data_IF_009903663861
#
_entry.id   IF_009903663861
#
_cell.length_a   1.000
_cell.length_b   1.000
_cell.length_c   1.000
_cell.angle_alpha   90.00
_cell.angle_beta   90.00
_cell.angle_gamma   90.00
#
_symmetry.space_group_name_H-M   'P 1'
#
loop_
_entity.id
_entity.type
_entity.pdbx_description
1 polymer ?
#
# COMPACT_ATOMS: atom_id res chain seq x y z
N UNK A 1 20.36 25.11 -4.16
CA UNK A 1 20.58 23.52 -4.40
C UNK A 1 20.39 22.66 -2.68
N UNK A 2 19.35 22.89 -2.66
CA UNK A 2 19.15 22.10 -0.95
C UNK A 2 19.11 20.63 -1.75
N UNK A 3 19.45 19.66 -0.57
CA UNK A 3 19.35 17.91 -0.18
C UNK A 3 18.44 17.81 0.59
N UNK A 4 17.52 17.69 -0.08
CA UNK A 4 16.15 16.84 1.06
C UNK A 4 15.83 15.70 0.68
N UNK A 5 15.50 15.10 1.83
CA UNK A 5 15.56 13.20 2.18
C UNK A 5 14.05 12.84 2.33
N UNK A 6 13.71 11.96 1.61
CA UNK A 6 11.97 11.47 2.17
C UNK A 6 12.41 10.00 2.91
N UNK A 7 11.65 9.51 3.52
CA UNK A 7 12.32 8.27 4.13
C UNK A 7 10.48 7.76 4.58
N UNK A 8 10.47 6.70 4.64
CA UNK A 8 8.75 6.02 4.66
C UNK A 8 9.39 4.45 5.61
N UNK A 9 8.15 4.12 6.47
CA UNK A 9 7.90 3.00 6.96
C UNK A 9 6.52 2.38 7.01
N UNK A 10 5.90 1.27 6.94
CA UNK A 10 4.81 0.92 6.77
C UNK A 10 4.06 1.02 7.66
N UNK A 11 4.29 0.29 9.13
CA UNK A 11 4.08 0.23 10.46
C UNK A 11 4.94 0.95 11.58
N UNK A 12 4.16 1.09 12.27
CA UNK A 12 4.56 1.88 13.82
C UNK A 12 5.95 0.90 14.64
N UNK A 13 5.95 -0.12 14.05
CA UNK A 13 7.16 -0.91 14.72
C UNK A 13 8.02 -1.28 13.56
N UNK A 14 8.31 -0.59 12.36
CA UNK A 14 9.54 -0.22 11.94
C UNK A 14 9.99 0.67 11.86
N UNK A 15 11.86 0.43 12.03
CA UNK A 15 12.43 1.37 12.68
C UNK A 15 13.22 2.14 10.89
N UNK A 16 12.51 4.04 11.52
CA UNK A 16 13.35 5.03 10.17
C UNK A 16 14.21 5.45 10.37
N UNK A 17 15.23 4.62 11.59
CA UNK A 17 16.71 5.40 11.74
C UNK A 17 17.66 4.79 10.72
N UNK A 18 17.62 3.99 10.48
CA UNK A 18 18.71 3.12 9.20
C UNK A 18 18.93 4.43 8.35
N UNK A 19 16.89 4.58 7.69
CA UNK A 19 16.98 5.38 6.49
C UNK A 19 17.02 6.76 6.76
N UNK A 20 17.11 7.18 8.17
CA UNK A 20 17.50 8.54 7.98
C UNK A 20 18.97 8.82 8.35
N UNK A 21 19.09 8.24 8.85
CA UNK A 21 21.37 7.75 8.72
C UNK A 21 21.75 7.67 6.93
N UNK A 22 21.05 7.00 6.24
CA UNK A 22 21.82 7.19 4.90
C UNK A 22 21.31 8.12 4.04
N UNK A 23 20.60 9.10 4.26
CA UNK A 23 20.19 9.92 4.00
C UNK A 23 20.98 11.11 4.25
N UNK A 24 21.46 11.39 6.16
CA UNK A 24 21.88 12.43 6.92
C UNK A 24 23.44 11.90 5.94
N UNK A 25 24.40 10.93 5.97
CA UNK A 25 25.36 10.53 5.18
C UNK A 25 25.42 10.22 3.58
N UNK A 26 24.48 11.18 3.00
CA UNK A 26 23.97 11.47 1.79
C UNK A 26 23.82 12.98 1.36
N UNK A 27 23.91 13.83 2.49
CA UNK A 27 23.86 15.09 2.90
C UNK A 27 22.81 15.64 3.04
N UNK A 28 21.56 15.21 3.26
CA UNK A 28 20.45 15.54 2.77
C UNK A 28 20.07 16.84 4.13
N UNK A 29 19.49 17.83 4.13
CA UNK A 29 19.68 19.15 4.62
C UNK A 29 18.61 19.11 5.35
N UNK A 30 17.64 18.43 5.25
CA UNK A 30 16.04 18.17 5.84
C UNK A 30 15.55 17.07 4.94
N UNK A 31 14.87 16.10 6.31
CA UNK A 31 13.96 14.71 6.23
C UNK A 31 12.56 15.23 6.65
N UNK A 32 11.86 14.23 5.86
CA UNK A 32 10.76 13.92 5.51
C UNK A 32 9.99 12.52 5.91
N UNK A 33 9.28 12.47 7.10
CA UNK A 33 8.62 11.31 7.73
C UNK A 33 8.06 10.73 7.59
N UNK A 34 7.76 9.62 7.06
CA UNK A 34 6.45 8.97 6.64
C UNK A 34 6.18 7.72 7.36
N UNK A 35 4.82 7.78 7.83
CA UNK A 35 4.78 6.34 9.23
C UNK A 35 3.48 5.95 8.39
N UNK A 36 3.52 5.71 6.61
CA UNK A 36 2.07 5.43 6.51
C UNK A 36 2.26 4.52 5.25
N UNK A 37 1.19 3.35 5.11
CA UNK A 37 1.52 2.44 4.01
C UNK A 37 2.07 3.39 2.49
N UNK A 38 2.20 2.72 1.89
CA UNK A 38 3.09 3.62 0.36
C UNK A 38 1.70 3.28 -0.65
N UNK A 39 0.31 2.83 -0.05
CA UNK A 39 -0.79 2.38 -0.83
C UNK A 39 -1.63 3.20 -1.85
N UNK A 40 -1.64 4.73 -1.05
CA UNK A 40 -1.88 6.13 -1.85
C UNK A 40 -1.45 7.09 -1.61
N UNK A 41 -1.06 8.06 -2.56
CA UNK A 41 -0.34 9.15 -2.26
C UNK A 41 -1.00 10.01 -1.30
N UNK A 42 -2.42 10.26 -1.22
CA UNK A 42 -3.59 11.00 -0.88
C UNK A 42 -3.37 11.04 0.94
N UNK A 43 -2.45 9.65 1.28
CA UNK A 43 -2.74 9.13 2.71
C UNK A 43 -0.92 9.62 2.96
N UNK A 44 -0.30 10.70 2.33
CA UNK A 44 0.46 10.40 2.46
C UNK A 44 1.13 11.94 2.61
N UNK A 45 1.15 12.28 3.72
CA UNK A 45 0.85 14.20 3.87
C UNK A 45 2.34 14.73 3.81
N UNK A 46 3.37 14.32 4.52
CA UNK A 46 5.02 14.56 4.06
C UNK A 46 5.33 14.38 3.55
N UNK A 47 4.87 13.09 2.06
CA UNK A 47 5.33 13.10 0.96
C UNK A 47 4.69 14.39 -0.26
N UNK A 48 3.34 14.91 0.55
CA UNK A 48 2.58 15.83 -0.40
C UNK A 48 3.52 17.39 0.24
N UNK A 49 3.74 17.53 1.37
CA UNK A 49 4.38 18.88 1.84
C UNK A 49 6.19 18.75 1.35
N UNK A 50 6.60 17.47 1.40
CA UNK A 50 8.31 17.61 0.42
C UNK A 50 8.04 17.77 -1.20
N UNK A 51 6.82 17.72 -1.70
CA UNK A 51 6.82 18.04 -3.13
C UNK A 51 6.32 19.35 -2.94
N UNK A 52 5.84 19.62 -2.29
CA UNK A 52 5.26 21.12 -2.42
C UNK A 52 6.37 22.26 -1.95
N UNK A 53 7.00 21.35 -0.85
CA UNK A 53 8.62 22.35 -0.74
C UNK A 53 9.64 22.76 -1.73
N UNK A 54 10.02 21.39 -2.58
CA UNK A 54 11.37 21.31 -2.86
C UNK A 54 10.90 22.61 -3.98
N UNK A 55 11.94 22.87 -4.67
CA UNK A 55 12.31 24.40 -5.64
C UNK A 55 13.58 23.95 -7.10
N UNK A 56 13.23 24.55 -7.90
CA UNK A 56 14.28 24.14 -9.22
C UNK A 56 15.66 24.03 -8.08
N UNK A 57 16.31 23.17 -9.09
CA UNK A 57 17.83 22.65 -8.81
C UNK A 57 17.95 21.92 -7.10
N UNK A 58 16.86 21.65 -6.86
CA UNK A 58 16.90 20.83 -5.38
C UNK A 58 17.33 19.24 -6.00
N UNK A 59 17.22 18.72 -5.14
CA UNK A 59 18.00 16.98 -4.88
C UNK A 59 16.68 16.02 -3.94
N UNK A 60 15.97 15.71 -4.30
CA UNK A 60 14.96 14.55 -3.68
C UNK A 60 15.80 13.04 -3.30
N UNK A 61 16.75 13.03 -2.45
CA UNK A 61 16.87 11.82 -2.35
C UNK A 61 16.16 10.67 -1.17
N UNK A 62 16.26 9.62 -1.54
CA UNK A 62 15.51 8.80 -1.03
C UNK A 62 16.48 7.08 -1.12
N UNK A 63 16.15 6.12 -0.04
CA UNK A 63 17.16 5.28 0.16
C UNK A 63 16.92 3.97 -0.71
N UNK A 64 15.48 3.93 -0.96
CA UNK A 64 15.37 2.75 -2.23
C UNK A 64 13.89 3.49 -2.98
N UNK A 65 13.69 3.08 -4.06
CA UNK A 65 12.67 3.74 -4.99
C UNK A 65 11.07 3.30 -4.22
N UNK A 66 11.09 2.01 -3.58
CA UNK A 66 9.72 1.72 -2.77
C UNK A 66 9.79 2.74 -1.99
N UNK A 67 9.92 2.97 -1.36
CA UNK A 67 9.90 4.23 -0.36
C UNK A 67 8.99 5.48 -0.79
N UNK A 68 9.04 5.54 -2.61
CA UNK A 68 8.50 6.94 -3.19
C UNK A 68 6.76 6.08 -3.38
N UNK A 69 6.99 4.92 -3.60
CA UNK A 69 5.58 4.10 -4.06
C UNK A 69 6.01 2.78 -4.59
N UNK A 70 4.86 1.86 -4.55
CA UNK A 70 4.69 0.59 -4.90
C UNK A 70 4.26 0.31 -5.98
N UNK A 71 3.77 1.00 -6.47
CA UNK A 71 3.14 0.81 -7.80
C UNK A 71 3.72 1.69 -8.84
N UNK A 72 3.36 2.07 -10.37
CA UNK A 72 4.63 2.70 -11.47
C UNK A 72 3.19 4.02 -11.70
N UNK A 73 2.32 4.16 -11.48
CA UNK A 73 1.27 5.08 -11.78
C UNK A 73 2.04 6.08 -10.61
N UNK A 74 1.74 5.74 -9.45
CA UNK A 74 2.27 6.55 -8.34
C UNK A 74 3.46 6.70 -8.41
N UNK A 75 4.54 6.45 -8.80
CA UNK A 75 5.81 6.49 -9.37
C UNK A 75 6.37 7.57 -10.17
N UNK A 76 5.71 7.29 -11.11
CA UNK A 76 5.19 8.19 -12.67
C UNK A 76 5.23 9.82 -12.56
N UNK A 77 4.06 9.66 -11.53
CA UNK A 77 3.45 11.11 -10.97
C UNK A 77 4.27 11.38 -9.65
N UNK A 78 5.07 11.17 -8.95
CA UNK A 78 5.89 11.82 -8.04
C UNK A 78 7.23 11.90 -8.76
N UNK A 79 7.68 11.39 -9.62
CA UNK A 79 8.86 11.47 -10.68
C UNK A 79 8.84 12.77 -11.88
N UNK A 80 7.75 12.61 -12.28
CA UNK A 80 7.07 13.81 -13.05
C UNK A 80 7.51 15.27 -12.16
N UNK A 81 6.62 15.10 -11.18
CA UNK A 81 6.18 16.28 -10.44
C UNK A 81 7.83 16.59 -9.41
N UNK A 82 8.39 15.90 -9.45
CA UNK A 82 9.86 15.96 -8.83
C UNK A 82 10.41 17.19 -10.49
N UNK A 83 10.45 16.76 -11.24
CA UNK A 83 10.83 16.93 -12.68
C UNK A 83 9.92 18.08 -12.85
N UNK A 84 8.84 18.23 -13.13
CA UNK A 84 8.57 19.40 -13.94
C UNK A 84 8.67 20.92 -12.24
N UNK A 85 9.48 20.75 -11.36
CA UNK A 85 9.47 21.74 -10.12
C UNK A 85 11.23 21.72 -10.96
N UNK A 86 11.63 21.64 -11.91
CA UNK A 86 13.00 21.89 -12.08
C UNK A 86 14.17 20.91 -10.75
N UNK A 87 13.45 20.34 -10.35
CA UNK A 87 14.31 18.98 -9.27
C UNK A 87 14.99 17.83 -9.73
N UNK A 88 15.56 17.71 -9.13
CA UNK A 88 16.21 16.06 -9.30
C UNK A 88 15.84 15.14 -8.36
N UNK A 89 15.78 13.58 -8.83
CA UNK A 89 15.98 12.45 -8.32
C UNK A 89 16.91 11.70 -7.71
N UNK A 90 17.53 11.30 -6.21
CA UNK A 90 18.44 10.68 -5.85
C UNK A 90 17.92 9.43 -5.54
N UNK A 91 18.19 8.01 -5.53
CA UNK A 91 18.20 6.71 -5.41
C UNK A 91 19.08 6.36 -4.61
N UNK A 92 19.57 5.94 -3.28
CA UNK A 92 21.04 5.84 -2.90
C UNK A 92 21.32 4.27 -3.00
N UNK A 93 20.83 3.40 -3.40
CA UNK A 93 20.45 1.71 -4.05
C UNK A 93 20.55 1.61 -5.58
N UNK A 94 20.65 2.69 -6.28
CA UNK A 94 20.72 2.88 -7.59
C UNK A 94 22.33 3.50 -7.99
N UNK A 95 22.53 2.39 -9.12
CA UNK A 95 24.01 2.75 -9.46
C UNK A 95 23.98 4.04 -9.91
N UNK A 96 24.71 5.29 -9.94
CA UNK A 96 24.45 7.00 -10.13
C UNK A 96 25.11 6.86 -11.32
N UNK A 97 24.91 6.73 -12.76
CA UNK A 97 26.20 6.83 -13.82
C UNK A 97 26.47 8.08 -13.54
N UNK A 98 28.12 8.72 -13.64
CA UNK A 98 28.61 10.08 -13.93
C UNK A 98 28.94 10.22 -15.26
N UNK A 99 29.28 11.06 -16.13
CA UNK A 99 29.49 10.41 -17.56
C UNK A 99 29.74 12.41 -17.63
N UNK A 100 30.73 12.97 -18.18
CA UNK A 100 31.02 13.97 -18.24
C UNK A 100 30.09 15.21 -18.65
N UNK A 101 29.04 14.73 -19.56
CA UNK A 101 27.85 14.85 -20.78
C UNK A 101 26.67 14.89 -19.61
N UNK A 102 26.37 16.39 -19.72
CA UNK A 102 25.01 16.32 -18.65
C UNK A 102 23.41 15.73 -19.14
N UNK A 103 23.91 15.72 -20.72
CA UNK A 103 22.89 15.17 -21.16
C UNK A 103 22.61 13.54 -21.12
N UNK A 104 23.56 13.09 -21.66
CA UNK A 104 24.05 11.55 -21.79
C UNK A 104 23.99 10.99 -19.82
N UNK A 105 24.07 11.85 -18.76
CA UNK A 105 23.75 11.59 -17.61
C UNK A 105 22.06 11.19 -16.86
N UNK A 106 21.59 12.53 -17.61
CA UNK A 106 20.21 12.50 -17.74
C UNK A 106 19.22 11.05 -18.03
N UNK A 107 19.85 10.75 -19.28
CA UNK A 107 19.48 9.69 -20.25
C UNK A 107 19.99 8.29 -19.51
N UNK A 108 21.19 8.47 -18.79
CA UNK A 108 21.00 7.13 -18.62
C UNK A 108 20.88 6.82 -16.84
N UNK A 109 20.58 7.78 -16.15
CA UNK A 109 19.30 7.94 -15.30
C UNK A 109 17.81 7.16 -15.20
N UNK A 110 17.43 8.21 -16.44
CA UNK A 110 16.14 7.40 -16.69
C UNK A 110 16.00 6.14 -17.14
N UNK A 111 16.44 6.14 -18.03
CA UNK A 111 16.73 4.51 -17.90
C UNK A 111 17.11 3.63 -16.79
N UNK A 112 17.75 4.13 -16.09
CA UNK A 112 18.08 2.92 -14.85
C UNK A 112 17.23 3.04 -14.14
N UNK A 113 16.27 4.13 -13.75
CA UNK A 113 14.70 4.16 -13.40
C UNK A 113 13.92 3.33 -13.63
N UNK A 114 13.63 3.56 -15.21
CA UNK A 114 12.69 2.49 -15.96
C UNK A 114 13.27 1.16 -15.88
N UNK A 115 14.10 0.74 -16.22
CA UNK A 115 14.58 -0.51 -15.78
C UNK A 115 14.34 -1.13 -14.39
N UNK A 116 14.78 -0.56 -13.13
CA UNK A 116 13.97 -0.64 -12.03
C UNK A 116 12.81 -0.08 -11.80
N UNK A 117 11.66 0.35 -12.22
CA UNK A 117 10.40 0.18 -12.12
C UNK A 117 9.45 -1.04 -12.99
N UNK A 118 10.24 -1.57 -13.64
CA UNK A 118 10.11 -2.83 -15.08
C UNK A 118 10.18 -3.61 -14.00
N UNK A 119 11.32 -4.09 -12.92
CA UNK A 119 12.00 -5.25 -12.35
C UNK A 119 11.23 -5.14 -11.15
N UNK A 120 10.69 -4.44 -10.54
CA UNK A 120 9.62 -4.27 -9.34
C UNK A 120 8.52 -4.39 -10.01
N UNK A 121 7.67 -4.30 -10.69
CA UNK A 121 6.35 -4.71 -11.16
C UNK A 121 6.20 -6.03 -11.85
N UNK A 122 7.47 -6.61 -12.41
CA UNK A 122 7.83 -7.60 -12.55
C UNK A 122 7.67 -8.75 -11.56
N UNK A 123 8.74 -8.78 -10.43
CA UNK A 123 8.36 -9.01 -8.93
C UNK A 123 7.11 -9.25 -8.16
N UNK A 124 6.37 -8.15 -8.19
CA UNK A 124 4.99 -7.94 -7.79
C UNK A 124 3.86 -8.84 -8.31
N UNK A 125 3.80 -9.36 -9.90
CA UNK A 125 3.39 -10.01 -10.63
C UNK A 125 3.66 -11.27 -9.87
N UNK A 126 4.85 -11.52 -9.81
CA UNK A 126 5.49 -12.96 -9.90
C UNK A 126 4.79 -13.50 -8.22
N UNK A 127 5.37 -12.55 -6.85
CA UNK A 127 4.31 -13.02 -5.84
C UNK A 127 3.08 -12.81 -6.10
N UNK A 128 1.92 -12.02 -6.62
CA UNK A 128 0.63 -12.12 -6.48
C UNK A 128 0.34 -13.81 -7.58
N UNK A 129 0.87 -14.40 -8.37
CA UNK A 129 0.46 -15.30 -9.09
C UNK A 129 1.25 -16.43 -7.81
N UNK A 130 2.11 -16.73 -7.32
CA UNK A 130 2.26 -17.51 -6.43
C UNK A 130 1.77 -17.61 -5.40
N UNK A 131 1.19 -16.60 -4.97
CA UNK A 131 -0.15 -16.37 -3.77
C UNK A 131 -1.57 -16.63 -4.29
N UNK A 132 -1.80 -16.87 -5.69
CA UNK A 132 -3.06 -17.13 -6.27
C UNK A 132 -2.70 -18.48 -5.85
N UNK A 133 -1.61 -19.13 -6.70
CA UNK A 133 -1.64 -21.03 -6.77
C UNK A 133 -1.29 -21.11 -5.47
N UNK A 134 -1.07 -20.75 -4.20
CA UNK A 134 -1.10 -21.06 -2.71
C UNK A 134 -2.43 -21.51 -2.74
N UNK A 135 -3.06 -20.09 -2.21
CA UNK A 135 -4.87 -19.97 -2.28
C UNK A 135 -5.53 -21.41 -2.95
N UNK A 136 -5.17 -21.23 -4.35
CA UNK A 136 -6.14 -22.33 -5.48
C UNK A 136 -5.50 -23.92 -4.21
N UNK A 137 -4.53 -24.22 -4.56
CA UNK A 137 -3.90 -25.71 -3.71
C UNK A 137 -4.72 -25.42 -2.15
N UNK A 138 -4.89 -24.41 -1.26
CA UNK A 138 -5.14 -24.44 0.14
C UNK A 138 -6.71 -24.81 0.05
N UNK A 139 -7.41 -24.03 -0.94
CA UNK A 139 -8.87 -24.56 -1.36
C UNK A 139 -9.08 -25.62 -1.54
N UNK A 140 -8.22 -26.62 -2.50
CA UNK A 140 -7.95 -27.86 -2.90
C UNK A 140 -7.67 -29.08 -2.28
N UNK A 141 -7.21 -28.35 -1.24
CA UNK A 141 -6.89 -29.43 0.23
C UNK A 141 -7.79 -28.88 1.53
N UNK A 142 -8.97 -27.88 1.31
CA UNK A 142 -10.07 -28.17 2.60
C UNK A 142 -9.28 -27.04 3.49
N UNK A 143 -7.99 -26.60 3.58
CA UNK A 143 -7.39 -25.53 4.24
C UNK A 143 -7.45 -24.31 4.14
N UNK A 144 -8.17 -24.19 3.46
CA UNK A 144 -8.75 -22.48 3.38
C UNK A 144 -10.35 -22.65 3.40
N UNK A 145 -10.74 -21.78 4.35
CA UNK A 145 -11.92 -21.53 5.55
C UNK A 145 -12.55 -20.61 5.50
N UNK A 146 -11.54 -19.97 4.72
CA UNK A 146 -12.29 -17.96 4.32
C UNK A 146 -12.29 -17.47 5.76
N UNK A 147 -12.90 -16.75 6.14
CA UNK A 147 -13.52 -15.55 7.05
C UNK A 147 -14.38 -16.36 8.12
N UNK A 148 -13.65 -16.55 9.46
CA UNK A 148 -14.99 -16.79 10.35
C UNK A 148 -16.33 -16.32 10.44
N UNK A 149 -16.96 -17.41 10.74
CA UNK A 149 -18.36 -16.66 10.82
C UNK A 149 -18.90 -15.48 11.99
N UNK A 150 -18.98 -15.02 11.90
CA UNK A 150 -19.27 -13.53 13.24
C UNK A 150 -20.42 -14.38 13.53
N UNK A 151 -21.63 -15.21 13.56
CA UNK A 151 -22.47 -15.69 14.49
C UNK A 151 -22.70 -17.40 14.09
N UNK A 152 -22.77 -18.41 14.93
CA UNK A 152 -23.20 -19.67 15.09
C UNK A 152 -24.56 -20.04 14.96
N UNK A 153 -24.99 -21.08 14.92
CA UNK A 153 -26.78 -21.61 14.77
C UNK A 153 -26.74 -21.39 16.35
N UNK A 154 -25.94 -21.50 17.71
CA UNK A 154 -26.10 -21.11 18.75
C UNK A 154 -25.81 -19.75 19.40
N UNK A 155 -25.35 -18.70 18.17
CA UNK A 155 -25.23 -17.41 19.18
C UNK A 155 -26.50 -16.95 19.31
N UNK A 156 -26.80 -16.47 20.73
CA UNK A 156 -28.02 -15.59 21.21
C UNK A 156 -29.05 -15.10 20.08
N UNK A 157 -28.24 -14.03 19.39
CA UNK A 157 -29.07 -13.63 18.53
C UNK A 157 -29.49 -14.12 17.58
N UNK A 158 -28.86 -15.38 16.83
CA UNK A 158 -29.41 -16.57 15.69
C UNK A 158 -30.66 -16.61 16.52
N UNK A 159 -30.20 -17.37 17.61
CA UNK A 159 -31.51 -18.38 18.24
C UNK A 159 -32.71 -17.08 18.55
N UNK A 160 -32.81 -15.75 18.92
CA UNK A 160 -33.52 -15.00 18.89
C UNK A 160 -34.20 -14.39 17.44
N UNK A 161 -33.23 -14.42 16.41
CA UNK A 161 -34.07 -14.10 15.19
C UNK A 161 -35.02 -14.83 14.96
N UNK A 162 -34.78 -16.42 15.19
CA UNK A 162 -35.10 -17.58 14.57
C UNK A 162 -36.61 -17.64 15.20
N UNK A 163 -36.58 -17.61 16.81
CA UNK A 163 -37.76 -17.39 17.80
C UNK A 163 -38.83 -16.09 16.88
N UNK A 164 -37.92 -15.32 16.54
CA UNK A 164 -39.04 -13.83 15.89
C UNK A 164 -39.96 -14.57 15.15
N UNK A 165 -39.17 -15.58 13.92
CA UNK A 165 -39.49 -15.61 12.88
C UNK A 165 -40.71 -17.00 12.80
N UNK A 166 -40.28 -17.37 13.82
CA UNK A 166 -41.57 -18.83 13.93
C UNK A 166 -42.72 -17.87 14.96
N UNK A 167 -42.45 -16.79 15.40
CA UNK A 167 -44.18 -16.38 15.63
C UNK A 167 -44.79 -15.44 14.35
N UNK A 168 -44.36 -15.45 13.24
CA UNK A 168 -44.41 -14.99 12.03
C UNK A 168 -44.06 -13.61 11.94
N UNK A 169 -43.23 -13.24 12.45
CA UNK A 169 -42.46 -12.19 12.37
C UNK A 169 -41.76 -12.03 10.81
N UNK A 170 -41.77 -11.30 10.24
CA UNK A 170 -41.18 -11.02 8.53
C UNK A 170 -39.28 -10.74 9.09
N UNK A 171 -38.32 -11.09 8.48
CA UNK A 171 -36.99 -11.31 7.80
C UNK A 171 -36.30 -10.05 8.03
N UNK A 172 -37.29 -8.87 7.77
CA UNK A 172 -36.71 -7.41 8.56
C UNK A 172 -37.46 -6.92 9.24
N UNK A 173 -37.89 -7.31 10.46
CA UNK A 173 -38.47 -6.86 11.79
C UNK A 173 -37.13 -7.94 12.21
N UNK A 174 -37.14 -8.95 12.18
CA UNK A 174 -36.28 -10.20 13.06
C UNK A 174 -34.62 -9.41 12.79
N UNK A 175 -34.39 -9.03 11.50
CA UNK A 175 -32.90 -8.03 10.92
C UNK A 175 -32.74 -7.02 12.25
N UNK A 176 -34.05 -6.20 12.41
CA UNK A 176 -34.36 -4.79 12.76
C UNK A 176 -33.79 -5.24 14.15
N UNK A 177 -34.66 -6.24 15.03
CA UNK A 177 -34.25 -6.63 16.31
C UNK A 177 -33.13 -7.29 16.86
N UNK A 178 -32.62 -8.11 16.25
CA UNK A 178 -31.67 -8.87 16.49
C UNK A 178 -29.85 -7.79 16.17
N UNK A 179 -30.21 -6.73 15.52
CA UNK A 179 -29.19 -6.00 14.98
C UNK A 179 -28.36 -6.85 14.01
N UNK A 180 -28.75 -8.10 13.37
CA UNK A 180 -28.12 -8.73 12.31
C UNK A 180 -28.44 -7.67 11.03
N UNK A 181 -27.32 -7.49 10.40
CA UNK A 181 -27.57 -7.38 8.68
C UNK A 181 -28.72 -8.27 7.89
N UNK A 182 -30.09 -7.55 7.57
CA UNK A 182 -30.53 -8.48 7.32
C UNK A 182 -30.59 -9.23 5.59
N UNK A 183 -29.29 -9.23 4.85
CA UNK A 183 -28.72 -10.14 4.07
C UNK A 183 -27.89 -11.19 4.95
N UNK A 184 -27.35 -10.68 5.79
CA UNK A 184 -26.42 -12.24 6.47
C UNK A 184 -27.63 -12.58 7.28
N UNK A 185 -28.48 -12.11 7.96
CA UNK A 185 -29.69 -12.85 8.82
C UNK A 185 -30.06 -13.97 7.79
N UNK A 186 -30.65 -13.75 6.00
CA UNK A 186 -31.15 -14.29 4.97
C UNK A 186 -30.32 -15.50 4.82
N UNK A 187 -28.89 -15.23 4.46
CA UNK A 187 -28.19 -16.44 4.36
C UNK A 187 -28.24 -17.40 6.05
N UNK A 188 -28.14 -17.34 6.93
CA UNK A 188 -28.46 -18.13 7.85
C UNK A 188 -29.52 -19.21 7.85
N UNK A 189 -30.22 -18.10 7.55
CA UNK A 189 -32.05 -18.53 7.14
C UNK A 189 -31.99 -20.40 6.41
N UNK A 190 -31.15 -19.53 5.32
CA UNK A 190 -31.09 -20.58 3.89
C UNK A 190 -29.99 -21.67 5.08
N UNK A 191 -28.73 -21.48 5.47
CA UNK A 191 -27.72 -22.60 5.67
C UNK A 191 -28.64 -23.33 7.05
N UNK A 192 -28.91 -22.84 8.24
CA UNK A 192 -29.10 -23.52 9.02
C UNK A 192 -31.05 -23.68 9.36
N UNK A 193 -31.53 -23.73 8.52
CA UNK A 193 -33.20 -24.09 8.39
C UNK A 193 -33.53 -24.94 6.98
N UNK A 194 -32.76 -24.92 6.26
CA UNK A 194 -32.63 -26.13 5.00
C UNK A 194 -31.54 -27.14 5.53
#
# INVERSE_FOLDING_TARGET
>A
MARIGYARVSSMGQNLDRQIELLEKAGATKIFKEKQSGAEIKNRPELLNLLDYIREKDIVIVAELDRLGRNTKDLDYIINTIQNKGASLQILNLPTTKTEDPALNKLLNNLVLELYKYIAETERQKIRERQKQGIALAKKQGKYKGRKKKYTKDSPQIVHAFKLLDQGYSIRKASESTGINYQTLRNYIQEYRN
#
